data_IF_723441572337
#
_entry.id   IF_723441572337
#
_cell.length_a   1.000
_cell.length_b   1.000
_cell.length_c   1.000
_cell.angle_alpha   90.00
_cell.angle_beta   90.00
_cell.angle_gamma   90.00
#
_symmetry.space_group_name_H-M   'P 1'
#
loop_
_entity.id
_entity.type
_entity.pdbx_description
1 polymer ?
#
# COMPACT_ATOMS: atom_id res chain seq x y z
N UNK A 1 -21.00 -35.97 35.35
CA UNK A 1 -19.91 -35.11 35.35
C UNK A 1 -19.13 -35.04 34.46
N UNK A 2 -18.65 -36.08 33.61
CA UNK A 2 -17.94 -35.95 32.86
C UNK A 2 -18.51 -35.79 31.17
N UNK A 3 -20.29 -36.55 31.33
CA UNK A 3 -20.67 -35.92 30.07
C UNK A 3 -20.61 -34.78 29.83
N UNK A 4 -21.01 -33.75 30.46
CA UNK A 4 -21.16 -31.98 30.81
C UNK A 4 -19.85 -31.67 29.87
N UNK A 5 -18.87 -31.84 30.22
CA UNK A 5 -17.62 -31.50 30.08
C UNK A 5 -17.23 -31.78 28.54
N UNK A 6 -18.00 -32.57 28.21
CA UNK A 6 -17.51 -33.33 26.66
C UNK A 6 -18.65 -32.30 25.95
N UNK A 7 -19.83 -32.13 26.04
CA UNK A 7 -20.59 -30.82 25.45
C UNK A 7 -19.86 -29.78 25.45
N UNK A 8 -19.22 -29.34 26.35
CA UNK A 8 -18.75 -27.59 26.78
C UNK A 8 -17.77 -27.59 25.72
N UNK A 9 -16.49 -28.39 26.10
CA UNK A 9 -15.63 -28.48 25.15
C UNK A 9 -15.91 -28.71 23.46
N UNK A 10 -17.02 -29.30 22.91
CA UNK A 10 -17.72 -29.82 21.80
C UNK A 10 -18.41 -28.24 21.11
N UNK A 11 -18.73 -27.36 22.25
CA UNK A 11 -19.53 -26.29 21.50
C UNK A 11 -18.40 -25.25 21.76
N UNK A 12 -17.18 -25.27 22.38
CA UNK A 12 -16.13 -24.10 22.18
C UNK A 12 -15.35 -24.46 21.01
N UNK A 13 -15.30 -25.68 20.51
CA UNK A 13 -14.77 -25.85 18.95
C UNK A 13 -15.57 -25.67 18.19
N UNK A 14 -16.89 -25.70 17.99
CA UNK A 14 -17.77 -25.42 16.65
C UNK A 14 -17.48 -24.06 16.86
N UNK A 15 -17.64 -23.32 18.03
CA UNK A 15 -17.93 -21.92 18.14
C UNK A 15 -16.17 -21.07 16.97
N UNK A 16 -15.03 -21.62 17.59
CA UNK A 16 -13.77 -21.62 16.97
C UNK A 16 -13.65 -21.31 15.91
N UNK A 17 -14.16 -22.74 15.11
CA UNK A 17 -14.48 -23.01 13.68
C UNK A 17 -15.05 -21.51 12.70
N UNK A 18 -16.30 -21.29 13.52
CA UNK A 18 -17.11 -20.09 12.48
C UNK A 18 -16.25 -18.46 12.88
N UNK A 19 -15.11 -18.51 13.51
CA UNK A 19 -14.38 -17.41 13.28
C UNK A 19 -13.28 -17.50 12.72
N UNK A 20 -13.98 -18.29 10.94
CA UNK A 20 -13.02 -17.88 9.84
C UNK A 20 -13.11 -16.52 9.66
N UNK A 21 -12.68 -15.72 9.86
CA UNK A 21 -12.81 -14.15 9.64
C UNK A 21 -12.91 -13.95 7.96
N UNK A 22 -14.81 -13.64 7.22
CA UNK A 22 -14.43 -13.47 6.13
C UNK A 22 -13.18 -13.09 5.53
N UNK A 23 -12.23 -13.11 4.80
CA UNK A 23 -11.25 -12.62 4.47
C UNK A 23 -11.92 -11.58 3.46
N UNK A 24 -11.98 -9.97 4.16
CA UNK A 24 -11.72 -9.07 3.09
C UNK A 24 -10.90 -8.85 1.95
N UNK A 25 -11.37 -8.87 0.53
CA UNK A 25 -10.68 -8.78 -0.60
C UNK A 25 -10.75 -7.04 -0.54
N UNK A 26 -8.99 -6.96 -0.80
CA UNK A 26 -8.97 -5.38 -0.81
C UNK A 26 -8.02 -5.50 -2.01
N UNK A 27 -7.95 -4.16 -2.89
CA UNK A 27 -7.22 -4.10 -4.37
C UNK A 27 -6.57 -2.48 -3.30
N UNK A 28 -5.67 -2.68 -4.08
CA UNK A 28 -4.79 -1.33 -3.72
C UNK A 28 -3.97 -0.92 -5.27
N UNK A 29 -3.76 0.39 -6.00
CA UNK A 29 -3.45 0.86 -7.19
C UNK A 29 -2.27 1.75 -6.91
N UNK A 30 -1.30 1.70 -7.57
CA UNK A 30 -0.87 2.63 -7.01
C UNK A 30 -0.31 3.42 -8.96
N UNK A 31 0.46 4.22 -8.70
CA UNK A 31 1.23 5.15 -10.34
C UNK A 31 2.11 5.80 -9.84
N UNK A 32 3.36 5.53 -11.16
CA UNK A 32 4.63 6.04 -10.63
C UNK A 32 4.56 7.91 -11.58
N UNK A 33 3.97 8.57 -12.27
CA UNK A 33 3.21 9.01 -13.14
C UNK A 33 2.96 8.79 -14.80
N UNK A 34 2.45 9.41 -15.66
CA UNK A 34 1.67 9.07 -16.80
C UNK A 34 2.55 10.20 -17.74
N UNK A 35 3.27 9.89 -18.63
CA UNK A 35 3.50 11.30 -19.64
C UNK A 35 3.84 10.55 -20.69
N UNK A 36 5.06 11.29 -21.69
CA UNK A 36 5.65 10.67 -22.66
C UNK A 36 6.95 9.59 -22.30
N UNK A 37 6.51 8.52 -22.02
CA UNK A 37 7.56 7.45 -21.53
C UNK A 37 7.47 6.49 -22.80
N UNK A 38 8.80 6.94 -23.89
CA UNK A 38 8.77 5.92 -24.86
C UNK A 38 9.34 4.83 -24.84
N UNK A 39 9.05 3.59 -25.36
CA UNK A 39 9.77 2.63 -25.01
C UNK A 39 11.21 2.43 -25.54
N UNK A 40 11.70 3.18 -26.12
CA UNK A 40 13.11 3.17 -27.30
C UNK A 40 14.03 4.21 -26.41
N UNK A 41 13.58 4.88 -25.07
CA UNK A 41 14.28 5.37 -24.33
C UNK A 41 14.06 4.40 -22.70
N UNK A 42 13.41 3.54 -22.92
CA UNK A 42 13.73 2.82 -21.33
C UNK A 42 14.62 1.83 -21.61
N UNK A 43 15.70 1.51 -20.96
CA UNK A 43 16.79 0.25 -21.39
C UNK A 43 15.95 -0.88 -20.13
N UNK A 44 16.39 -2.08 -20.07
CA UNK A 44 15.71 -3.15 -19.19
C UNK A 44 15.98 -3.28 -17.77
N UNK A 45 17.14 -2.46 -17.96
CA UNK A 45 17.32 -2.25 -15.91
C UNK A 45 16.69 -0.93 -15.53
N UNK A 46 16.87 -0.36 -16.46
CA UNK A 46 15.99 1.04 -15.99
C UNK A 46 14.33 0.75 -15.77
N UNK A 47 13.45 -0.48 -16.42
CA UNK A 47 12.61 -0.81 -16.48
C UNK A 47 12.55 -1.46 -15.10
N UNK A 48 13.60 -2.73 -14.80
CA UNK A 48 13.46 -3.15 -14.03
C UNK A 48 13.78 -2.62 -12.44
N UNK A 49 14.19 -1.36 -12.78
CA UNK A 49 14.91 -0.67 -10.93
C UNK A 49 12.93 0.18 -11.14
N UNK A 50 12.33 0.42 -11.91
CA UNK A 50 11.09 1.01 -11.64
C UNK A 50 10.18 0.19 -11.15
N UNK A 51 9.94 -1.24 -11.80
CA UNK A 51 9.37 -2.26 -11.56
C UNK A 51 9.82 -2.39 -9.68
N UNK A 52 10.83 -2.58 -9.48
CA UNK A 52 11.37 -3.44 -8.18
C UNK A 52 10.87 -2.00 -7.00
N UNK A 53 10.70 -1.11 -7.13
CA UNK A 53 10.03 0.33 -6.21
C UNK A 53 8.81 0.16 -6.24
N UNK A 54 8.23 -0.02 -7.45
CA UNK A 54 6.66 0.21 -7.03
C UNK A 54 6.07 -1.37 -6.79
N UNK A 55 6.98 -2.70 -6.99
CA UNK A 55 7.01 -3.57 -6.08
C UNK A 55 6.82 -3.24 -4.42
N UNK A 56 7.71 -2.84 -4.31
CA UNK A 56 8.29 -2.68 -2.70
C UNK A 56 7.31 -1.69 -2.02
N UNK A 57 6.47 -0.33 -2.69
CA UNK A 57 5.68 0.00 -2.49
C UNK A 57 4.29 -0.12 -2.30
N UNK A 58 3.83 -1.05 -3.15
CA UNK A 58 2.47 -2.04 -2.80
C UNK A 58 2.81 -3.04 -1.59
N UNK A 59 3.72 -3.61 -1.63
CA UNK A 59 4.55 -4.72 -0.67
C UNK A 59 3.94 -3.84 0.58
N UNK A 60 4.99 -2.60 1.05
CA UNK A 60 4.73 -2.05 1.85
C UNK A 60 3.07 -1.61 2.53
N UNK A 61 2.24 -0.80 1.87
CA UNK A 61 0.83 -0.72 2.02
C UNK A 61 0.16 -2.32 2.34
N UNK A 62 0.50 -2.99 1.42
CA UNK A 62 -0.17 -4.71 1.97
C UNK A 62 0.13 -5.18 3.56
N UNK A 63 1.47 -4.84 3.62
CA UNK A 63 2.00 -5.63 5.24
C UNK A 63 0.88 -4.86 5.96
N UNK A 64 0.59 -3.30 5.57
CA UNK A 64 0.15 -2.33 6.75
C UNK A 64 -1.76 -2.76 6.52
N UNK A 65 -2.27 -3.18 5.58
CA UNK A 65 -3.46 -3.92 5.50
C UNK A 65 -3.49 -5.15 6.21
N UNK A 66 -3.00 -6.06 5.80
CA UNK A 66 -2.21 -7.28 6.40
C UNK A 66 -1.97 -7.39 8.29
N UNK A 67 -1.74 -6.07 8.31
CA UNK A 67 -1.20 -5.57 10.06
C UNK A 67 -2.81 -5.13 10.67
N UNK A 68 -4.19 -5.54 10.33
CA UNK A 68 -5.07 -4.29 10.46
C UNK A 68 -4.96 -3.13 10.63
N UNK A 69 -4.02 -2.49 9.99
CA UNK A 69 -4.03 -1.48 10.14
C UNK A 69 -4.98 -0.33 8.98
N UNK A 70 -5.26 0.69 8.71
CA UNK A 70 -6.55 1.41 7.70
C UNK A 70 -5.90 1.74 6.51
N UNK A 71 -6.74 1.58 5.56
CA UNK A 71 -6.22 2.43 4.24
C UNK A 71 -5.59 3.35 4.65
N UNK A 72 -5.76 4.06 5.28
CA UNK A 72 -4.91 5.35 5.55
C UNK A 72 -3.30 5.04 5.26
N UNK A 73 -3.17 4.35 6.39
CA UNK A 73 -1.55 4.04 6.96
C UNK A 73 -0.99 3.32 5.80
N UNK A 74 -1.79 2.60 5.14
CA UNK A 74 -1.37 2.02 3.89
C UNK A 74 -0.70 3.23 2.98
N UNK A 75 -1.73 3.87 2.21
CA UNK A 75 -1.19 4.12 1.27
C UNK A 75 -0.27 5.33 1.41
N UNK A 76 -0.26 6.26 2.83
CA UNK A 76 0.90 6.73 3.76
C UNK A 76 2.42 5.81 3.30
N UNK A 77 2.46 4.88 3.86
CA UNK A 77 3.23 3.65 4.05
C UNK A 77 3.66 3.60 2.42
N UNK A 78 3.00 3.14 1.22
CA UNK A 78 3.71 3.13 0.19
C UNK A 78 3.67 4.26 -0.52
N UNK A 79 3.27 5.86 -0.53
CA UNK A 79 4.01 7.07 -1.02
C UNK A 79 4.93 7.28 -0.83
N UNK A 80 5.58 6.68 0.99
CA UNK A 80 6.95 7.23 1.39
C UNK A 80 7.89 6.34 0.83
N UNK A 81 7.40 5.19 0.18
CA UNK A 81 8.61 4.52 -0.82
C UNK A 81 9.35 4.81 -1.49
N UNK A 82 8.28 5.52 -2.71
CA UNK A 82 8.33 5.81 -3.80
C UNK A 82 8.58 7.73 -3.89
N UNK A 83 8.28 8.47 -2.66
CA UNK A 83 8.84 9.99 -2.17
C UNK A 83 10.23 9.69 -2.39
N UNK A 84 11.16 8.40 -1.31
CA UNK A 84 12.39 8.12 -1.19
C UNK A 84 13.57 7.52 -2.22
N UNK A 85 12.55 7.49 -3.28
CA UNK A 85 13.46 7.03 -4.60
C UNK A 85 13.36 8.01 -5.68
N UNK A 86 14.75 8.06 -6.21
CA UNK A 86 14.80 9.19 -7.13
C UNK A 86 14.25 9.21 -8.76
N UNK A 87 13.80 7.91 -8.79
CA UNK A 87 13.34 7.40 -9.80
C UNK A 87 11.84 7.70 -10.59
N UNK A 88 11.33 8.27 -9.51
CA UNK A 88 10.25 8.65 -9.34
C UNK A 88 9.97 10.77 -9.37
N UNK A 89 9.49 11.57 -9.43
CA UNK A 89 8.88 12.42 -9.47
C UNK A 89 7.84 13.01 -8.70
N UNK A 90 8.55 12.42 -7.12
CA UNK A 90 7.87 13.55 -5.37
C UNK A 90 9.08 13.02 -4.91
N UNK A 91 8.87 13.93 -3.85
CA UNK A 91 10.13 14.02 -2.66
C UNK A 91 11.39 14.28 -3.19
N UNK A 92 12.35 12.95 -3.08
CA UNK A 92 13.86 13.08 -3.75
C UNK A 92 14.14 13.01 -4.77
N UNK A 93 12.68 12.46 -5.93
CA UNK A 93 12.70 12.28 -7.51
C UNK A 93 12.17 13.61 -7.64
N UNK A 94 12.03 14.70 -7.08
CA UNK A 94 11.14 15.43 -7.50
C UNK A 94 12.23 16.44 -8.73
N UNK A 95 11.23 17.04 -9.64
CA UNK A 95 11.50 17.84 -10.58
C UNK A 95 11.82 19.19 -10.28
N UNK A 96 13.06 20.13 -10.95
CA UNK A 96 13.39 21.35 -11.12
C UNK A 96 12.18 22.33 -11.86
N UNK A 97 11.70 23.48 -10.46
CA UNK A 97 11.32 24.50 -11.30
C UNK A 97 12.19 25.29 -12.20
N UNK A 98 11.21 26.70 -12.81
CA UNK A 98 12.48 27.67 -13.76
C UNK A 98 13.60 27.95 -12.91
N UNK A 99 13.68 28.40 -11.88
CA UNK A 99 14.51 29.03 -11.00
C UNK A 99 15.42 27.50 -10.34
N UNK A 100 15.82 26.72 -11.19
CA UNK A 100 16.77 25.45 -10.41
C UNK A 100 16.42 24.84 -9.06
N UNK A 101 14.92 24.95 -8.28
CA UNK A 101 14.49 24.90 -7.05
C UNK A 101 13.28 23.27 -7.04
N UNK A 102 13.59 22.98 -6.36
CA UNK A 102 12.18 21.30 -5.99
C UNK A 102 11.45 22.78 -5.25
N UNK A 103 10.19 22.52 -5.79
CA UNK A 103 8.94 22.38 -4.88
C UNK A 103 8.12 21.41 -5.21
N UNK A 104 7.23 20.97 -3.99
CA UNK A 104 6.89 19.83 -3.31
C UNK A 104 5.08 20.26 -3.64
N UNK A 105 3.69 18.93 -3.59
CA UNK A 105 2.88 19.13 -3.43
C UNK A 105 2.28 18.16 -2.50
N UNK A 106 1.61 17.43 -2.42
CA UNK A 106 0.99 16.39 -1.81
C UNK A 106 -0.44 16.76 -1.05
N UNK A 107 -1.16 15.23 -1.47
CA UNK A 107 -2.53 15.35 -0.72
C UNK A 107 -3.21 14.37 -0.19
N UNK A 108 -3.52 14.37 0.90
CA UNK A 108 -4.36 12.55 1.09
C UNK A 108 -5.53 12.61 1.63
N UNK A 109 -6.67 11.99 1.44
CA UNK A 109 -8.09 11.60 2.04
C UNK A 109 -8.46 10.45 2.83
N UNK A 110 -9.15 10.88 3.96
CA UNK A 110 -9.90 9.28 4.78
C UNK A 110 -11.38 9.83 3.76
N UNK A 111 -11.60 8.62 2.85
CA UNK A 111 -12.59 8.53 1.94
C UNK A 111 -13.91 7.77 3.41
N UNK A 112 -13.58 7.47 4.55
CA UNK A 112 -14.44 7.22 5.04
C UNK A 112 -15.23 8.66 5.64
N UNK A 113 -14.58 9.65 6.30
CA UNK A 113 -14.77 10.71 7.17
C UNK A 113 -14.87 12.09 6.09
N UNK A 114 -14.23 11.56 5.14
CA UNK A 114 -14.07 12.65 4.62
C UNK A 114 -13.03 14.00 4.62
N UNK A 115 -12.12 13.25 5.81
CA UNK A 115 -11.34 14.71 5.87
C UNK A 115 -10.40 14.58 5.02
N UNK A 116 -9.68 15.20 4.64
CA UNK A 116 -8.24 15.58 3.79
C UNK A 116 -7.31 16.54 3.94
N UNK A 117 -5.90 16.30 3.64
CA UNK A 117 -5.08 17.59 3.73
C UNK A 117 -3.66 16.66 3.04
#
# INVERSE_FOLDING_TARGET
MRTLKLFTVLLFSVLALNVSAQQKKYVMVIHGGAGTILKKNMTPEKEAAYIAVLTQALQAGYEKIKSGKTSLDAVEATIHVMENDPHFNAGKGAVFTHDGKNELDAAIMDGKTLMAG
#
